data_IF_712103963509
#
_entry.id   IF_712103963509
#
_cell.length_a   1.000
_cell.length_b   1.000
_cell.length_c   1.000
_cell.angle_alpha   90.00
_cell.angle_beta   90.00
_cell.angle_gamma   90.00
#
_symmetry.space_group_name_H-M   'P 1'
#
loop_
_entity.id
_entity.type
_entity.pdbx_description
1 polymer ?
#
# COMPACT_ATOMS: atom_id res chain seq x y z
N UNK A 1 -4.51 -6.89 -3.89
CA UNK A 1 -4.64 -8.10 -4.42
C UNK A 1 -5.48 -8.66 -3.92
N UNK A 2 -6.85 -8.92 -4.93
CA UNK A 2 -7.51 -10.23 -4.55
C UNK A 2 -7.87 -10.74 -6.12
N UNK A 3 -6.92 -12.30 -5.79
CA UNK A 3 -7.13 -13.24 -7.14
C UNK A 3 -8.28 -13.16 -7.52
N UNK A 4 -9.08 -12.93 -8.69
CA UNK A 4 -10.15 -13.13 -8.78
C UNK A 4 -11.17 -14.57 -8.65
N UNK A 5 -10.25 -15.51 -8.09
CA UNK A 5 -10.17 -16.90 -8.22
C UNK A 5 -10.17 -17.33 -6.37
N UNK A 6 -10.62 -16.20 -5.44
CA UNK A 6 -11.20 -16.79 -4.22
C UNK A 6 -12.69 -16.58 -3.75
N UNK A 7 -13.37 -18.13 -4.11
CA UNK A 7 -15.03 -17.90 -4.31
C UNK A 7 -15.40 -18.82 -2.16
N UNK A 8 -16.51 -18.09 -2.31
CA UNK A 8 -17.22 -18.40 -0.96
C UNK A 8 -17.40 -20.01 -0.58
N UNK A 9 -16.65 -21.16 -0.17
CA UNK A 9 -17.12 -21.97 0.59
C UNK A 9 -18.79 -22.31 0.73
N UNK A 10 -19.19 -21.36 1.26
CA UNK A 10 -21.01 -21.66 1.65
C UNK A 10 -21.92 -20.85 0.99
N UNK A 11 -21.22 -19.72 -0.40
CA UNK A 11 -21.82 -19.64 -1.84
C UNK A 11 -21.40 -19.74 -2.45
N UNK A 12 -21.62 -21.03 -3.62
CA UNK A 12 -20.55 -21.37 -4.72
C UNK A 12 -20.88 -20.39 -5.93
N UNK A 13 -19.95 -19.60 -6.35
CA UNK A 13 -19.89 -18.62 -7.48
C UNK A 13 -20.32 -16.93 -7.03
N UNK A 14 -20.02 -16.68 -5.44
CA UNK A 14 -19.60 -15.54 -5.05
C UNK A 14 -18.43 -15.50 -4.76
N UNK A 15 -18.02 -13.92 -4.53
CA UNK A 15 -16.37 -13.92 -4.23
C UNK A 15 -16.41 -13.75 -3.15
N UNK A 16 -15.24 -14.51 -2.25
CA UNK A 16 -15.01 -14.23 -0.92
C UNK A 16 -15.30 -12.44 -0.07
N UNK A 17 -15.92 -12.50 1.04
CA UNK A 17 -15.77 -11.65 1.53
C UNK A 17 -14.76 -11.07 1.95
N UNK A 18 -14.01 -9.26 1.76
CA UNK A 18 -12.36 -9.18 2.07
C UNK A 18 -12.49 -8.05 3.00
N UNK A 19 -11.73 -8.20 3.90
CA UNK A 19 -10.78 -6.96 4.36
C UNK A 19 -9.85 -6.42 3.72
N UNK A 20 -10.15 -4.97 3.60
CA UNK A 20 -9.19 -3.99 3.51
C UNK A 20 -7.96 -4.03 4.63
N UNK A 21 -6.89 -4.07 4.36
CA UNK A 21 -5.73 -3.65 5.12
C UNK A 21 -6.19 -2.43 6.32
N UNK A 22 -6.57 -1.48 6.08
CA UNK A 22 -6.96 -0.31 6.45
C UNK A 22 -8.60 -0.64 7.50
N UNK A 23 -9.53 -1.33 7.21
CA UNK A 23 -10.47 -1.59 7.94
C UNK A 23 -9.85 -2.62 8.57
N UNK A 24 -9.05 -3.96 8.46
CA UNK A 24 -7.93 -4.87 9.24
C UNK A 24 -7.36 -4.21 10.08
N UNK A 25 -6.70 -3.06 10.44
CA UNK A 25 -5.63 -2.62 10.65
C UNK A 25 -6.64 -1.48 12.25
N UNK A 26 -7.87 -1.39 11.50
CA UNK A 26 -8.58 -0.42 12.27
C UNK A 26 -9.46 -0.86 13.32
N UNK A 27 -9.38 -1.97 13.39
CA UNK A 27 -9.84 -3.42 14.50
C UNK A 27 -8.84 -3.34 15.88
N UNK A 28 -7.61 -3.12 15.06
CA UNK A 28 -6.35 -3.39 16.22
C UNK A 28 -5.98 -2.59 17.03
N UNK A 29 -5.99 -0.69 16.25
CA UNK A 29 -5.65 0.19 16.43
C UNK A 29 -5.88 1.50 15.63
N UNK A 30 -5.54 2.64 16.49
CA UNK A 30 -5.87 4.15 16.16
C UNK A 30 -5.19 4.06 14.24
N UNK A 31 -6.10 4.02 13.39
CA UNK A 31 -5.65 4.42 12.20
C UNK A 31 -5.58 5.67 11.31
N UNK A 32 -4.74 6.32 10.84
CA UNK A 32 -4.23 7.31 10.05
C UNK A 32 -4.36 7.08 8.85
N UNK A 33 -5.24 7.17 7.58
CA UNK A 33 -4.90 6.65 6.51
C UNK A 33 -4.66 7.54 5.41
N UNK A 34 -3.29 7.67 4.85
CA UNK A 34 -3.77 8.68 3.56
C UNK A 34 -2.83 7.36 2.62
N UNK A 35 -3.01 7.98 1.44
CA UNK A 35 -3.40 7.57 0.13
C UNK A 35 -1.70 7.37 -0.51
N UNK A 36 -1.09 8.41 -0.47
CA UNK A 36 0.25 8.43 -1.13
C UNK A 36 0.50 8.88 -2.64
N UNK A 37 -0.13 7.76 -3.30
CA UNK A 37 -0.41 8.13 -4.57
C UNK A 37 -1.63 8.16 -5.37
N UNK A 38 -2.20 8.29 -6.12
CA UNK A 38 -3.32 8.53 -6.71
C UNK A 38 -3.12 6.98 -7.83
N UNK A 39 -3.70 5.98 -7.13
CA UNK A 39 -3.75 4.73 -7.06
C UNK A 39 -2.68 4.00 -7.82
N UNK A 40 -2.37 2.23 -7.98
CA UNK A 40 -1.32 1.48 -7.87
C UNK A 40 -0.45 2.05 -9.10
N UNK A 41 -0.69 2.55 -9.96
CA UNK A 41 0.08 2.85 -10.97
C UNK A 41 0.98 4.42 -10.54
N UNK A 42 0.84 5.22 -9.65
CA UNK A 42 1.43 6.08 -9.42
C UNK A 42 2.02 7.23 -10.10
N UNK A 43 1.27 7.71 -10.94
CA UNK A 43 1.75 8.66 -11.94
C UNK A 43 2.56 9.89 -11.45
N UNK A 44 2.04 10.16 -10.47
CA UNK A 44 2.46 11.55 -9.90
C UNK A 44 3.07 11.38 -8.44
N UNK A 45 3.99 12.70 -8.07
CA UNK A 45 4.37 12.65 -6.21
C UNK A 45 3.45 13.17 -5.38
N UNK A 46 2.03 14.18 -6.07
CA UNK A 46 1.57 15.45 -5.26
C UNK A 46 1.16 15.07 -4.15
N UNK A 47 0.73 13.71 -3.66
CA UNK A 47 0.31 13.08 -2.05
C UNK A 47 0.92 12.76 -1.75
N UNK A 48 2.69 12.32 -1.64
CA UNK A 48 3.88 11.79 -0.98
C UNK A 48 3.84 12.71 -0.04
N UNK A 49 4.59 14.33 -0.40
CA UNK A 49 4.58 14.95 0.93
C UNK A 49 3.49 14.90 2.14
N UNK A 50 1.93 14.44 1.78
CA UNK A 50 0.95 14.54 2.82
C UNK A 50 1.21 13.24 3.47
N UNK A 51 1.38 12.13 2.68
CA UNK A 51 1.50 10.85 3.08
C UNK A 51 2.32 10.88 4.69
N UNK A 52 3.85 11.62 3.99
CA UNK A 52 4.93 11.58 5.26
C UNK A 52 4.90 12.32 6.34
N UNK A 53 3.99 13.61 5.83
CA UNK A 53 3.51 14.51 6.80
C UNK A 53 2.50 13.31 8.40
N UNK A 54 1.85 12.14 7.57
CA UNK A 54 0.94 11.67 8.44
C UNK A 54 1.62 10.55 8.99
N UNK A 55 2.58 9.96 8.35
CA UNK A 55 3.75 8.85 8.72
C UNK A 55 4.40 9.45 10.05
N UNK A 56 4.99 11.01 10.18
CA UNK A 56 5.38 11.57 11.18
C UNK A 56 4.70 11.92 12.04
N UNK A 57 3.51 11.66 12.22
CA UNK A 57 2.64 12.02 13.71
C UNK A 57 1.68 10.76 13.54
N UNK A 58 2.60 9.09 13.39
CA UNK A 58 2.45 8.46 13.95
C UNK A 58 3.40 7.40 14.31
N UNK A 59 3.04 6.51 15.32
CA UNK A 59 4.36 5.98 16.28
C UNK A 59 4.73 5.02 15.24
N UNK A 60 3.60 4.26 14.21
CA UNK A 60 4.35 3.33 13.42
C UNK A 60 3.91 3.12 11.98
N UNK A 61 4.36 3.27 11.01
CA UNK A 61 3.61 3.30 9.64
C UNK A 61 3.77 2.08 8.96
N UNK A 62 2.68 1.27 8.36
CA UNK A 62 2.61 0.26 7.31
C UNK A 62 1.87 1.26 6.09
N UNK A 63 3.22 0.62 5.08
CA UNK A 63 2.93 1.23 3.75
C UNK A 63 2.75 -0.53 2.54
N UNK A 64 1.39 0.15 2.73
CA UNK A 64 0.99 -1.28 1.22
C UNK A 64 1.10 -0.83 0.02
N UNK A 65 2.56 -1.32 -0.48
CA UNK A 65 2.86 -1.44 -2.09
C UNK A 65 2.68 -2.32 -3.13
N UNK A 66 2.53 -2.28 -4.16
CA UNK A 66 2.68 -2.89 -5.23
C UNK A 66 2.03 -3.13 -6.50
N UNK A 67 1.35 -4.23 -7.08
CA UNK A 67 0.95 -4.11 -8.24
C UNK A 67 -0.95 -4.58 -8.22
N UNK A 68 -1.46 -4.14 -9.33
CA UNK A 68 -2.66 -4.93 -9.34
C UNK A 68 -3.07 -5.80 -10.39
N UNK A 69 -4.03 -6.15 -10.78
CA UNK A 69 -4.55 -6.71 -12.47
C UNK A 69 -4.93 -5.69 -13.21
N UNK A 70 -4.47 -4.48 -13.24
CA UNK A 70 -4.21 -3.41 -14.15
C UNK A 70 -2.46 -3.66 -14.50
N UNK A 71 -1.85 -3.89 -14.18
CA UNK A 71 -0.31 -4.17 -14.56
C UNK A 71 0.03 -5.72 -14.75
N UNK A 72 -0.26 -6.52 -14.30
CA UNK A 72 -0.05 -7.93 -14.58
C UNK A 72 -1.45 -8.90 -14.22
N UNK A 73 -1.78 -9.47 -15.58
CA UNK A 73 -3.20 -10.11 -15.80
C UNK A 73 -2.75 -11.23 -16.66
N UNK A 74 -3.83 -12.48 -16.54
CA UNK A 74 -3.41 -13.43 -17.93
C UNK A 74 -3.44 -12.46 -19.15
N UNK A 75 -2.28 -13.22 -19.82
CA UNK A 75 -2.89 -11.85 -21.72
C UNK A 75 -1.66 -10.88 -21.51
N UNK A 76 -1.57 -10.42 -20.28
CA UNK A 76 -1.04 -8.89 -19.69
C UNK A 76 0.55 -9.63 -19.10
N UNK A 77 1.92 -9.86 -19.66
CA UNK A 77 2.49 -9.57 -19.42
C UNK A 77 3.46 -8.12 -18.84
N UNK A 78 4.38 -8.53 -17.70
CA UNK A 78 5.20 -7.15 -17.77
C UNK A 78 6.16 -6.83 -18.32
N UNK A 79 6.48 -5.46 -18.55
CA UNK A 79 8.12 -5.20 -19.39
C UNK A 79 9.19 -5.26 -18.17
N UNK A 80 8.42 -4.79 -17.19
CA UNK A 80 9.67 -4.84 -15.84
C UNK A 80 9.25 -5.54 -14.51
N UNK A 81 10.25 -5.95 -14.08
CA UNK A 81 10.09 -6.02 -12.75
C UNK A 81 9.71 -5.00 -11.47
N UNK A 82 10.16 -3.91 -11.47
CA UNK A 82 10.27 -2.90 -10.87
C UNK A 82 8.58 -2.53 -10.16
N UNK A 83 8.65 -1.77 -9.12
CA UNK A 83 7.45 -0.96 -8.71
C UNK A 83 7.10 0.17 -9.72
N UNK A 84 5.75 0.16 -9.92
CA UNK A 84 5.07 1.18 -10.77
C UNK A 84 5.29 2.74 -10.67
N UNK A 85 5.29 3.68 -11.59
CA UNK A 85 5.56 4.81 -11.30
C UNK A 85 6.26 5.38 -9.83
N UNK A 86 6.22 6.72 -9.26
CA UNK A 86 6.38 6.69 -8.04
C UNK A 86 6.52 6.18 -6.44
N UNK A 87 5.96 5.06 -6.84
CA UNK A 87 6.01 3.93 -5.18
C UNK A 87 7.28 3.65 -4.54
N UNK A 88 8.40 3.26 -5.03
CA UNK A 88 9.94 3.72 -4.60
C UNK A 88 10.20 4.94 -4.13
N UNK A 89 9.57 5.96 -4.35
CA UNK A 89 9.42 7.29 -3.59
C UNK A 89 8.88 7.68 -3.02
N UNK A 90 8.03 7.47 -2.67
CA UNK A 90 6.86 7.30 -2.08
C UNK A 90 7.61 6.57 -0.57
N UNK A 91 7.86 5.17 -0.58
CA UNK A 91 8.48 4.19 0.45
C UNK A 91 9.97 4.92 0.76
N UNK A 92 10.80 5.25 0.32
CA UNK A 92 12.13 5.86 0.47
C UNK A 92 11.40 7.63 1.27
N UNK A 93 10.95 8.29 0.52
CA UNK A 93 10.56 9.53 1.59
C UNK A 93 9.27 8.92 2.86
N UNK A 94 9.05 8.24 3.10
CA UNK A 94 8.32 7.82 4.12
C UNK A 94 9.20 6.97 5.09
N UNK A 95 10.03 6.36 4.96
CA UNK A 95 11.14 5.54 5.60
C UNK A 95 12.57 6.20 6.60
N UNK A 96 12.39 7.29 5.39
CA UNK A 96 13.67 8.54 6.11
C UNK A 96 12.77 9.07 6.77
N UNK A 97 11.27 9.45 6.98
CA UNK A 97 11.12 10.22 8.02
C UNK A 97 10.81 9.49 9.31
N UNK A 98 10.78 8.16 9.63
CA UNK A 98 10.49 7.64 10.67
C UNK A 98 11.72 7.02 11.52
N UNK A 99 12.76 7.99 11.75
CA UNK A 99 13.75 7.38 12.44
C UNK A 99 13.73 7.09 13.69
N UNK A 100 13.19 6.17 14.72
CA UNK A 100 13.03 6.21 15.83
C UNK A 100 14.30 6.58 16.65
N UNK A 101 13.71 8.17 17.44
CA UNK A 101 14.86 8.84 18.21
C UNK A 101 16.01 7.89 19.01
N UNK A 102 16.30 6.56 18.72
CA UNK A 102 17.81 6.23 19.05
C UNK A 102 18.41 5.01 17.90
N UNK A 103 18.07 5.36 16.39
CA UNK A 103 18.97 5.04 15.73
C UNK A 103 19.89 6.46 14.88
N UNK A 104 19.57 7.20 16.14
CA UNK A 104 21.08 8.09 15.93
C UNK A 104 22.14 7.70 16.88
N UNK A 105 22.78 6.61 16.23
CA UNK A 105 24.18 5.99 16.70
C UNK A 105 25.24 5.87 16.35
N UNK A 106 26.24 6.89 16.01
CA UNK A 106 27.67 6.39 16.18
C UNK A 106 28.09 7.20 14.11
#
# INVERSE_FOLDING_TARGET
>A
MIGNYAFDPNRPGFPCPYVSPVSGLSSYAKVRYSPGCAGVRCPDKNMIAHARKTARATDATVIVAGIDVSVETEGLDRNDLLLPGYQTELIFAISSSNVPPSMNRI
#
